data_IF_402968215276
#
_entry.id   IF_402968215276
#
_cell.length_a   1.000
_cell.length_b   1.000
_cell.length_c   1.000
_cell.angle_alpha   90.00
_cell.angle_beta   90.00
_cell.angle_gamma   90.00
#
_symmetry.space_group_name_H-M   'P 1'
#
loop_
_entity.id
_entity.type
_entity.pdbx_description
1 polymer ?
#
# COMPACT_ATOMS: atom_id res chain seq x y z
N UNK A 1 7.98 2.14 15.34
CA UNK A 1 9.10 1.70 15.14
C UNK A 1 10.44 2.18 15.62
N UNK A 2 10.27 3.49 16.53
CA UNK A 2 11.79 4.04 17.03
C UNK A 2 11.94 3.87 18.51
N UNK A 3 13.32 2.83 18.70
CA UNK A 3 13.65 2.86 20.56
C UNK A 3 14.76 2.24 20.24
N UNK A 4 15.89 1.99 21.33
CA UNK A 4 17.08 2.55 21.00
C UNK A 4 17.47 0.16 21.10
N UNK A 5 16.25 -0.20 20.68
CA UNK A 5 16.95 -1.46 19.35
C UNK A 5 17.25 -1.34 17.94
N UNK A 6 18.20 -1.74 17.36
CA UNK A 6 18.54 -1.63 16.07
C UNK A 6 17.24 -2.06 15.39
N UNK A 7 15.79 -1.79 14.66
CA UNK A 7 14.60 -2.08 14.25
C UNK A 7 15.13 -1.41 13.05
N UNK A 8 14.75 -2.09 11.83
CA UNK A 8 14.51 -1.45 10.10
C UNK A 8 13.23 -1.13 9.63
N UNK A 9 13.24 0.18 9.45
CA UNK A 9 11.45 0.53 9.02
C UNK A 9 12.36 0.85 7.63
N UNK A 10 11.32 0.05 6.52
CA UNK A 10 11.51 0.39 5.19
C UNK A 10 10.20 0.61 4.62
N UNK A 11 10.15 1.71 4.00
CA UNK A 11 9.10 2.94 4.06
C UNK A 11 9.00 2.87 2.01
N UNK A 12 8.64 2.22 1.31
CA UNK A 12 8.88 1.71 -0.18
C UNK A 12 7.55 2.54 -1.30
N UNK A 13 8.11 3.28 -2.17
CA UNK A 13 6.84 3.70 -2.92
C UNK A 13 7.00 2.53 -4.14
N UNK A 14 5.46 2.58 -4.88
CA UNK A 14 5.84 1.25 -5.40
C UNK A 14 5.94 1.44 -7.30
N UNK A 15 5.02 2.35 -7.62
CA UNK A 15 4.95 2.75 -9.32
C UNK A 15 6.60 3.88 -9.57
N UNK A 16 7.43 3.23 -9.95
CA UNK A 16 8.30 3.64 -10.41
C UNK A 16 9.68 3.61 -9.93
N UNK A 17 9.25 3.15 -8.56
CA UNK A 17 10.18 2.42 -7.08
C UNK A 17 10.23 1.19 -7.32
N UNK A 18 10.03 0.35 -6.93
CA UNK A 18 9.49 -1.22 -6.66
C UNK A 18 9.02 -1.89 -8.15
N UNK A 19 8.10 -1.23 -9.18
CA UNK A 19 7.95 -1.64 -9.56
C UNK A 19 8.65 -0.82 -11.28
N UNK A 20 9.37 -1.04 -12.01
CA UNK A 20 9.83 -0.37 -13.53
C UNK A 20 8.38 0.64 -13.87
N UNK A 21 8.75 1.92 -14.71
CA UNK A 21 7.25 2.69 -15.32
C UNK A 21 7.11 1.74 -16.12
N UNK A 22 5.75 1.78 -16.52
CA UNK A 22 4.91 0.77 -17.53
C UNK A 22 4.14 2.24 -18.34
N UNK A 23 4.01 1.35 -19.69
CA UNK A 23 3.01 1.91 -20.09
C UNK A 23 1.35 2.23 -19.74
N UNK A 24 1.15 1.34 -19.05
CA UNK A 24 -0.17 1.13 -18.54
C UNK A 24 0.31 0.33 -16.74
N UNK A 25 -0.62 0.99 -16.13
CA UNK A 25 -0.54 0.56 -14.53
C UNK A 25 -0.89 -0.78 -14.28
N UNK A 26 -1.62 -1.60 -14.98
CA UNK A 26 -1.77 -3.12 -14.96
C UNK A 26 -0.82 -3.74 -15.35
N UNK A 27 0.44 -2.83 -16.48
CA UNK A 27 1.57 -3.46 -16.55
C UNK A 27 3.22 -3.18 -15.19
N UNK A 28 2.76 -2.57 -14.51
CA UNK A 28 4.06 -2.35 -13.68
C UNK A 28 3.78 -3.38 -12.73
N UNK A 29 4.95 -4.65 -12.87
CA UNK A 29 5.17 -5.66 -12.46
C UNK A 29 6.25 -5.58 -11.41
N UNK A 30 5.96 -6.28 -10.11
CA UNK A 30 7.03 -6.37 -9.44
C UNK A 30 7.89 -7.49 -9.47
N UNK A 31 9.33 -6.46 -10.04
CA UNK A 31 10.38 -8.09 -10.34
C UNK A 31 10.55 -8.85 -9.14
N UNK A 32 10.77 -10.23 -9.53
CA UNK A 32 10.57 -11.64 -8.84
C UNK A 32 11.86 -11.61 -7.86
N UNK A 33 12.54 -10.99 -8.56
CA UNK A 33 14.12 -11.30 -7.47
C UNK A 33 13.82 -10.13 -6.68
N UNK A 34 13.38 -8.65 -6.51
CA UNK A 34 12.74 -8.01 -5.42
C UNK A 34 11.63 -8.38 -4.64
N UNK A 35 10.61 -9.01 -5.05
CA UNK A 35 9.83 -9.62 -4.36
C UNK A 35 10.50 -10.80 -3.49
N UNK A 36 11.09 -11.56 -3.80
CA UNK A 36 12.58 -12.65 -2.74
C UNK A 36 13.16 -11.70 -1.85
N UNK A 37 13.38 -10.19 -2.57
CA UNK A 37 14.43 -10.06 -0.72
C UNK A 37 13.37 -9.87 -0.16
N UNK A 38 12.15 -9.15 -0.62
CA UNK A 38 11.33 -8.48 0.16
C UNK A 38 10.64 -8.81 1.06
N UNK A 39 10.34 -10.40 0.68
CA UNK A 39 9.64 -11.65 1.41
C UNK A 39 10.87 -12.21 2.41
N UNK A 40 12.16 -12.04 1.89
CA UNK A 40 13.52 -12.60 3.03
C UNK A 40 13.29 -11.73 4.13
N UNK A 41 13.55 -9.80 3.93
CA UNK A 41 13.09 -9.32 4.87
C UNK A 41 12.19 -9.23 5.58
N UNK A 42 10.55 -9.56 4.83
CA UNK A 42 9.80 -9.58 6.02
C UNK A 42 9.82 -10.74 6.74
N UNK A 43 10.35 -11.49 6.76
CA UNK A 43 10.55 -12.74 8.28
C UNK A 43 11.70 -12.10 8.91
N UNK A 44 12.19 -11.30 9.19
CA UNK A 44 13.37 -10.88 10.21
C UNK A 44 12.68 -10.14 11.16
N UNK A 45 13.03 -10.43 12.37
CA UNK A 45 12.11 -10.03 13.65
C UNK A 45 11.92 -8.45 13.63
N UNK A 46 13.48 -8.05 13.52
CA UNK A 46 13.56 -6.67 13.78
C UNK A 46 13.50 -5.74 12.56
N UNK A 47 12.75 -6.46 11.71
CA UNK A 47 12.71 -5.54 9.85
C UNK A 47 11.19 -5.54 9.70
N UNK A 48 10.75 -4.37 9.21
CA UNK A 48 9.27 -4.08 9.20
C UNK A 48 9.17 -3.07 7.87
N UNK A 49 8.33 -3.64 7.30
CA UNK A 49 8.17 -3.32 5.52
C UNK A 49 6.85 -2.57 5.80
N UNK A 50 6.69 -1.57 4.85
CA UNK A 50 5.44 -0.57 4.75
C UNK A 50 5.43 0.16 3.11
N UNK A 51 4.49 -0.72 2.04
CA UNK A 51 4.65 -0.28 1.08
C UNK A 51 3.60 0.49 1.13
N UNK A 52 3.95 1.99 0.39
CA UNK A 52 3.27 3.31 0.56
C UNK A 52 2.95 3.56 -0.92
N UNK A 53 2.06 3.63 -1.95
CA UNK A 53 1.24 3.38 -3.11
C UNK A 53 -0.10 4.30 -3.21
N UNK A 54 0.15 5.60 -4.45
CA UNK A 54 -1.21 5.99 -4.86
C UNK A 54 -2.59 5.03 -5.07
N UNK A 55 -1.95 3.80 -5.05
CA UNK A 55 -3.06 2.40 -6.10
C UNK A 55 -3.75 2.71 -4.76
N UNK A 56 -5.38 1.74 -4.93
CA UNK A 56 -6.04 1.27 -3.85
C UNK A 56 -5.07 -0.18 -2.88
N UNK A 57 -5.50 0.16 -1.59
CA UNK A 57 -4.64 -0.47 -1.02
C UNK A 57 -4.64 -2.36 -1.34
N UNK A 58 -5.69 -2.93 -1.57
CA UNK A 58 -6.24 -4.53 -2.24
C UNK A 58 -5.53 -4.33 -3.34
N UNK A 59 -5.31 -3.24 -4.54
CA UNK A 59 -4.57 -3.34 -5.92
C UNK A 59 -3.11 -3.55 -5.55
N UNK A 60 -2.61 -2.76 -4.58
CA UNK A 60 -1.19 -3.07 -4.56
C UNK A 60 -0.82 -4.10 -3.36
N UNK A 61 -1.93 -4.78 -2.90
CA UNK A 61 -1.71 -5.89 -2.20
C UNK A 61 -1.49 -6.86 -2.70
N UNK A 62 -2.12 -7.24 -3.97
CA UNK A 62 -2.61 -8.00 -4.88
C UNK A 62 -1.08 -8.17 -5.89
N UNK A 63 -1.08 -7.05 -5.95
CA UNK A 63 -0.02 -6.64 -6.95
C UNK A 63 1.69 -7.44 -6.04
N UNK A 64 1.86 -6.68 -5.23
CA UNK A 64 3.23 -7.11 -4.47
C UNK A 64 3.05 -8.38 -3.96
N UNK A 65 1.89 -9.19 -3.11
CA UNK A 65 1.52 -10.39 -2.57
C UNK A 65 2.47 -11.14 -1.88
N UNK A 66 3.00 -10.12 -0.74
CA UNK A 66 3.53 -10.09 0.38
C UNK A 66 2.91 -9.95 1.75
N UNK A 67 3.14 -11.46 2.42
CA UNK A 67 2.13 -11.44 3.55
C UNK A 67 3.57 -11.22 5.06
N UNK A 68 2.26 -10.31 6.07
CA UNK A 68 3.11 -10.04 6.79
C UNK A 68 3.70 -8.59 7.20
N UNK A 69 3.33 -8.01 5.58
CA UNK A 69 3.53 -6.74 5.64
C UNK A 69 2.72 -5.30 5.70
N UNK A 70 2.92 -4.42 6.12
CA UNK A 70 1.94 -3.32 6.04
C UNK A 70 1.43 -2.74 4.55
N UNK A 71 0.40 -2.10 3.99
CA UNK A 71 0.38 -1.74 3.27
C UNK A 71 -0.51 -0.40 3.09
N UNK A 72 -0.31 0.79 2.51
CA UNK A 72 -0.85 1.99 2.05
C UNK A 72 -1.22 1.99 1.02
N UNK A 73 -2.80 2.55 0.91
CA UNK A 73 -3.18 2.41 -0.52
C UNK A 73 -4.05 4.20 -0.31
N UNK A 74 -4.47 4.48 -1.65
CA UNK A 74 -4.82 6.01 -1.82
C UNK A 74 -3.88 7.02 -1.77
N UNK A 75 -2.74 7.05 -1.43
CA UNK A 75 -1.56 8.09 -0.58
C UNK A 75 -1.79 7.97 1.10
N UNK A 76 -2.07 6.99 1.54
CA UNK A 76 -2.55 6.36 2.94
C UNK A 76 -3.37 6.74 3.63
N UNK A 77 -4.44 7.56 2.95
CA UNK A 77 -5.58 7.19 3.49
C UNK A 77 -6.47 6.09 3.76
N UNK A 78 -5.83 5.01 3.22
CA UNK A 78 -6.37 3.61 3.86
C UNK A 78 -4.89 2.04 4.28
N UNK A 79 -4.86 1.95 5.15
CA UNK A 79 -3.52 1.30 5.76
C UNK A 79 -3.84 -0.14 6.10
N UNK A 80 -3.76 -0.75 5.53
CA UNK A 80 -3.42 -2.61 5.78
C UNK A 80 -2.78 -3.11 6.46
N UNK A 81 -2.58 -3.32 7.91
CA UNK A 81 -1.41 -3.98 9.08
C UNK A 81 -1.51 -5.16 8.74
N UNK A 82 -0.21 -6.02 9.40
CA UNK A 82 0.08 -7.07 9.12
C UNK A 82 -0.64 -8.07 10.02
N UNK A 83 -1.34 -7.70 11.01
CA UNK A 83 -2.25 -8.46 11.71
C UNK A 83 -4.10 -8.40 11.03
N UNK A 84 -3.86 -7.71 9.76
CA UNK A 84 -5.42 -7.60 9.49
C UNK A 84 -6.44 -6.40 9.58
N UNK A 85 -5.92 -5.48 10.66
CA UNK A 85 -6.48 -4.44 11.08
C UNK A 85 -6.47 -3.09 9.70
N UNK A 86 -7.16 -2.71 9.29
CA UNK A 86 -7.57 -1.50 8.77
C UNK A 86 -7.91 -0.26 9.34
N UNK A 87 -6.70 0.79 8.43
CA UNK A 87 -7.36 2.01 9.12
C UNK A 87 -7.42 2.88 7.98
N UNK A 88 -8.58 3.51 7.97
CA UNK A 88 -9.30 4.21 7.27
C UNK A 88 -8.91 5.94 7.66
N UNK A 89 -8.68 6.92 6.96
CA UNK A 89 -8.78 8.25 7.26
C UNK A 89 -10.00 8.91 7.08
N UNK A 90 -10.81 9.24 8.51
CA UNK A 90 -12.14 9.84 8.44
C UNK A 90 -12.82 10.42 7.26
N UNK A 91 -13.43 10.24 6.63
CA UNK A 91 -14.52 10.93 6.06
C UNK A 91 -15.32 12.22 6.98
N UNK A 92 -14.87 13.97 6.90
CA UNK A 92 -16.04 14.70 7.51
C UNK A 92 -17.18 14.26 7.17
N UNK A 93 -18.27 14.42 8.21
CA UNK A 93 -19.53 14.18 8.33
C UNK A 93 -20.28 15.01 6.46
N UNK A 94 -20.27 16.35 7.21
CA UNK A 94 -20.52 17.23 5.82
C UNK A 94 -20.13 16.95 4.26
N UNK A 95 -19.29 15.92 3.88
CA UNK A 95 -18.64 16.14 2.84
C UNK A 95 -19.14 14.71 2.15
N UNK A 96 -19.54 13.54 3.22
CA UNK A 96 -19.92 12.48 2.86
C UNK A 96 -21.41 12.57 1.73
N UNK A 97 -22.27 13.10 2.12
CA UNK A 97 -23.30 13.21 0.76
C UNK A 97 -22.58 13.85 -0.25
N UNK A 98 -21.80 14.81 -0.31
CA UNK A 98 -21.15 15.39 -1.40
C UNK A 98 -20.43 13.99 -2.24
N UNK A 99 -19.49 13.46 -1.48
CA UNK A 99 -18.88 12.03 -2.48
C UNK A 99 -19.82 11.37 -2.73
N UNK A 100 -20.93 10.92 -2.04
CA UNK A 100 -21.60 9.98 -2.42
C UNK A 100 -22.61 10.35 -3.88
N UNK A 101 -22.99 11.83 -4.12
CA UNK A 101 -23.45 12.04 -5.27
C UNK A 101 -22.31 12.11 -6.42
N UNK A 102 -21.03 12.99 -6.15
CA UNK A 102 -19.65 12.57 -6.80
C UNK A 102 -19.53 11.39 -7.70
N UNK A 103 -19.57 10.53 -6.80
CA UNK A 103 -19.33 9.00 -7.19
C UNK A 103 -19.95 8.46 -8.51
N UNK A 104 -21.44 8.64 -7.53
CA UNK A 104 -22.55 8.06 -8.60
C UNK A 104 -22.40 8.52 -9.95
N UNK A 105 -22.03 10.02 -9.86
CA UNK A 105 -21.87 11.17 -11.56
C UNK A 105 -21.32 10.62 -11.88
N UNK A 106 -20.01 9.99 -11.33
CA UNK A 106 -18.75 9.17 -12.24
C UNK A 106 -19.50 8.06 -12.79
N UNK A 107 -19.97 7.48 -12.05
CA UNK A 107 -20.30 5.74 -12.61
C UNK A 107 -21.30 5.90 -13.48
N UNK A 108 -21.98 6.46 -13.79
CA UNK A 108 -22.86 6.85 -14.86
C UNK A 108 -22.62 7.39 -16.51
N UNK A 109 -21.55 7.70 -16.23
CA UNK A 109 -20.66 8.22 -17.43
C UNK A 109 -19.88 7.03 -17.93
#
# INVERSE_FOLDING_TARGET
YIGDNHKLALLLDYDGTLAPIAPHPDLATLPLETKNVLQRLSNLPDVYIAIVSGRNVSNVKSMVGIEGITYAGNHGLEILHPDGSKFVHPMPAELEGKVANLMQSLQDQ
#
